data_IF_662526209050
#
_entry.id   IF_662526209050
#
_cell.length_a   1.000
_cell.length_b   1.000
_cell.length_c   1.000
_cell.angle_alpha   90.00
_cell.angle_beta   90.00
_cell.angle_gamma   90.00
#
_symmetry.space_group_name_H-M   'P 1'
#
loop_
_entity.id
_entity.type
_entity.pdbx_description
1 polymer ?
#
# COMPACT_ATOMS: atom_id res chain seq x y z
N UNK A 1 -0.04 -17.29 -18.76
CA UNK A 1 -0.43 -16.08 -18.40
C UNK A 1 -1.14 -16.62 -16.96
N UNK A 2 -0.58 -16.48 -15.79
CA UNK A 2 -0.86 -17.17 -14.79
C UNK A 2 -1.60 -16.51 -14.18
N UNK A 3 -2.91 -16.71 -13.59
CA UNK A 3 -4.19 -16.52 -13.20
C UNK A 3 -3.33 -15.63 -12.15
N UNK A 4 -3.73 -14.12 -11.73
CA UNK A 4 -3.32 -13.96 -10.86
C UNK A 4 -4.60 -13.57 -9.39
N UNK A 5 -5.66 -14.37 -9.62
CA UNK A 5 -6.66 -14.60 -8.60
C UNK A 5 -5.82 -15.92 -7.54
N UNK A 6 -4.57 -15.06 -6.63
CA UNK A 6 -4.37 -15.76 -5.93
C UNK A 6 -5.05 -15.57 -4.11
N UNK A 7 -5.56 -15.90 -3.35
CA UNK A 7 -6.33 -16.05 -2.48
C UNK A 7 -5.56 -15.30 -1.52
N UNK A 8 -3.86 -15.10 -1.78
CA UNK A 8 -2.86 -15.05 -0.60
C UNK A 8 -2.70 -13.80 -0.59
N UNK A 9 -2.74 -12.72 -1.73
CA UNK A 9 -3.37 -11.24 -1.02
C UNK A 9 -4.30 -10.43 -0.50
N UNK A 10 -4.86 -11.41 0.12
CA UNK A 10 -6.12 -10.60 0.91
C UNK A 10 -5.31 -10.45 2.56
N UNK A 11 -5.92 -8.78 2.58
CA UNK A 11 -5.25 -8.38 3.33
C UNK A 11 -3.75 -7.76 3.34
N UNK A 12 -3.42 -7.57 2.44
CA UNK A 12 -2.14 -6.69 2.16
C UNK A 12 -2.43 -5.65 1.07
N UNK A 13 -1.82 -4.58 1.74
CA UNK A 13 -1.25 -3.27 1.03
C UNK A 13 0.27 -3.71 0.25
N UNK A 14 0.21 -3.42 -1.48
CA UNK A 14 1.08 -3.81 -1.96
C UNK A 14 1.03 -2.18 -2.99
N UNK A 15 2.73 -1.86 -3.70
CA UNK A 15 2.43 -0.89 -4.52
C UNK A 15 1.61 -0.51 -5.91
N UNK A 16 0.97 -1.60 -6.03
CA UNK A 16 0.10 -1.83 -7.46
C UNK A 16 -1.08 -0.81 -6.59
N UNK A 17 -1.66 -1.25 -5.69
CA UNK A 17 -2.76 -0.86 -4.91
C UNK A 17 -2.80 0.33 -5.09
N UNK A 18 -1.43 1.24 -4.64
CA UNK A 18 -0.98 2.41 -4.51
C UNK A 18 -1.09 3.51 -5.97
N UNK A 19 -0.71 2.51 -6.76
CA UNK A 19 -0.41 3.04 -8.38
C UNK A 19 -2.06 2.88 -8.83
N UNK A 20 -2.71 2.07 -7.97
CA UNK A 20 -4.37 1.77 -8.69
C UNK A 20 -5.14 3.11 -8.34
N UNK A 21 -4.40 3.96 -7.16
CA UNK A 21 -5.29 5.08 -6.58
C UNK A 21 -4.78 6.18 -7.18
N UNK A 22 -3.91 5.90 -8.29
CA UNK A 22 -3.61 7.11 -8.95
C UNK A 22 -2.23 7.93 -8.79
N UNK A 23 -2.04 7.05 -7.86
CA UNK A 23 -0.50 7.86 -6.76
C UNK A 23 0.96 6.73 -7.47
N UNK A 24 1.98 7.50 -8.40
CA UNK A 24 2.85 6.81 -8.33
C UNK A 24 4.04 6.97 -7.49
N UNK A 25 5.01 5.81 -7.75
CA UNK A 25 5.81 5.20 -6.72
C UNK A 25 6.60 6.74 -5.72
N UNK A 26 6.91 7.62 -7.12
CA UNK A 26 7.58 8.45 -6.41
C UNK A 26 7.02 9.49 -5.56
N UNK A 27 5.34 9.61 -5.89
CA UNK A 27 4.80 10.72 -4.81
C UNK A 27 4.17 9.66 -3.65
N UNK A 28 4.43 8.25 -3.61
CA UNK A 28 3.77 7.79 -2.03
C UNK A 28 5.35 7.93 -1.70
N UNK A 29 6.95 8.03 -2.13
CA UNK A 29 7.69 7.97 -1.47
C UNK A 29 7.96 9.09 -0.39
N UNK A 30 7.71 10.06 -1.17
CA UNK A 30 7.63 11.41 -1.34
C UNK A 30 6.52 11.61 0.54
N UNK A 31 5.27 10.92 0.20
CA UNK A 31 4.04 10.81 1.05
C UNK A 31 4.91 10.05 2.27
N UNK A 32 5.49 8.62 2.11
CA UNK A 32 5.86 8.34 3.43
C UNK A 32 7.24 8.39 4.02
N UNK A 33 7.99 9.58 3.30
CA UNK A 33 8.78 10.12 3.83
C UNK A 33 8.40 11.41 4.57
N UNK A 34 7.20 12.42 4.36
CA UNK A 34 6.68 13.18 5.50
C UNK A 34 5.95 12.61 6.37
N UNK A 35 5.49 11.17 5.97
CA UNK A 35 5.25 10.68 8.02
C UNK A 35 6.30 9.95 8.38
N UNK A 36 7.44 10.71 8.17
CA UNK A 36 8.96 9.90 8.82
C UNK A 36 9.52 9.03 8.67
N UNK A 37 8.47 7.92 7.44
CA UNK A 37 9.29 6.71 7.62
C UNK A 37 10.82 6.95 6.88
N UNK A 38 11.66 6.15 6.95
CA UNK A 38 12.86 5.79 6.71
C UNK A 38 13.14 5.40 5.26
N UNK A 39 13.72 5.78 4.48
CA UNK A 39 14.04 5.00 2.82
C UNK A 39 14.02 3.44 2.81
N UNK A 40 14.43 2.68 4.21
CA UNK A 40 14.40 1.18 4.55
C UNK A 40 12.98 0.97 4.63
N UNK A 41 12.45 1.44 5.80
CA UNK A 41 11.00 1.08 5.54
C UNK A 41 10.28 1.18 4.56
N UNK A 42 10.58 2.08 3.82
CA UNK A 42 9.73 2.72 2.15
C UNK A 42 10.29 1.33 0.90
N UNK A 43 11.28 0.88 1.01
CA UNK A 43 11.97 -0.14 0.33
C UNK A 43 11.41 -1.38 0.56
N UNK A 44 11.00 -1.45 1.77
CA UNK A 44 10.66 -3.14 2.31
C UNK A 44 9.25 -2.95 2.31
N UNK A 45 8.16 -2.13 2.72
CA UNK A 45 6.99 -2.18 1.97
C UNK A 45 6.78 -2.32 0.35
N UNK A 46 7.69 -1.65 -0.26
CA UNK A 46 7.50 -1.60 -1.47
C UNK A 46 8.02 -2.72 -2.49
N UNK A 47 8.81 -4.13 -1.89
CA UNK A 47 9.04 -5.23 -2.20
C UNK A 47 8.66 -6.09 -1.22
N UNK A 48 7.97 -5.73 -0.01
CA UNK A 48 7.44 -6.91 0.51
C UNK A 48 5.66 -6.21 1.01
N UNK A 49 5.66 -5.82 0.62
CA UNK A 49 4.15 -4.96 1.12
C UNK A 49 3.85 -4.89 2.50
N UNK A 50 2.97 -4.73 2.87
CA UNK A 50 2.42 -4.35 4.42
C UNK A 50 0.55 -4.77 4.53
N UNK A 51 0.79 -5.33 5.98
CA UNK A 51 -0.91 -5.86 5.93
C UNK A 51 -1.72 -4.64 6.17
N UNK A 52 -2.72 -4.77 5.81
CA UNK A 52 -3.98 -3.71 5.75
C UNK A 52 -4.14 -3.00 7.17
N UNK A 53 -3.94 -3.93 8.43
CA UNK A 53 -4.35 -3.68 10.08
C UNK A 53 -2.99 -2.36 10.22
N UNK A 54 -1.93 -3.04 9.60
CA UNK A 54 -0.32 -1.86 9.96
C UNK A 54 -0.26 -1.29 9.11
N UNK A 55 -0.70 -0.67 7.90
CA UNK A 55 -1.06 0.16 6.68
C UNK A 55 -2.12 1.47 7.66
N UNK A 56 -3.38 0.61 7.85
CA UNK A 56 -4.54 1.28 8.84
C UNK A 56 -4.34 1.92 9.72
N UNK A 57 -3.21 1.72 10.65
CA UNK A 57 -2.58 1.98 11.95
C UNK A 57 -1.67 2.95 11.61
N UNK A 58 -0.73 3.40 10.80
CA UNK A 58 0.30 4.60 10.50
C UNK A 58 -0.48 5.26 9.43
N UNK A 59 -1.34 4.83 8.49
CA UNK A 59 -1.74 6.28 7.33
C UNK A 59 -3.38 6.34 7.63
N UNK A 60 -4.50 5.25 8.32
CA UNK A 60 -5.62 5.35 8.17
C UNK A 60 -6.61 6.90 8.62
N UNK A 61 -6.26 7.44 8.81
CA UNK A 61 -6.52 8.88 9.28
C UNK A 61 -6.85 9.30 7.89
N UNK A 62 -5.15 9.32 6.68
CA UNK A 62 -5.38 10.21 5.84
C UNK A 62 -6.57 9.70 4.16
N UNK A 63 -7.24 10.66 3.84
CA UNK A 63 -8.19 10.33 2.93
C UNK A 63 -7.85 9.51 1.58
N UNK A 64 -6.32 9.39 1.27
CA UNK A 64 -5.40 9.03 0.31
C UNK A 64 -5.19 7.21 0.86
N UNK A 65 -5.00 7.32 1.74
CA UNK A 65 -4.56 6.11 2.92
C UNK A 65 -5.87 5.15 2.74
N UNK A 66 -7.13 5.23 3.36
CA UNK A 66 -8.43 4.99 2.95
C UNK A 66 -8.58 4.46 1.13
N UNK A 67 -8.47 5.24 0.65
CA UNK A 67 -8.65 4.81 -0.79
C UNK A 67 -7.99 3.43 -1.61
N UNK A 68 -6.50 3.34 -1.04
CA UNK A 68 -5.52 2.25 -1.30
C UNK A 68 -6.23 1.13 0.08
N UNK A 69 -6.60 1.33 0.94
CA UNK A 69 -7.15 0.24 2.08
C UNK A 69 -8.69 -0.37 1.36
N UNK A 70 -9.24 0.52 0.74
CA UNK A 70 -10.77 -0.07 0.26
C UNK A 70 -10.16 -0.39 -0.93
N UNK A 71 -9.30 -0.29 -1.97
CA UNK A 71 -8.89 -0.86 -3.02
C UNK A 71 -8.32 -2.22 -3.23
N UNK A 72 -7.21 -2.19 -1.56
CA UNK A 72 -6.56 -3.71 -1.46
C UNK A 72 -8.25 -4.45 -0.80
N UNK A 73 -8.55 -4.09 0.04
CA UNK A 73 -9.61 -4.63 0.53
C UNK A 73 -11.11 -5.69 -0.87
N UNK A 74 -10.88 -4.77 -1.96
CA UNK A 74 -11.57 -5.49 -2.82
C UNK A 74 -10.95 -5.86 -4.35
N UNK A 75 -9.90 -6.17 -3.67
CA UNK A 75 -8.63 -6.68 -4.82
C UNK A 75 -8.43 -8.35 -4.40
N UNK A 76 -8.72 -8.35 -2.86
CA UNK A 76 -8.46 -9.88 -1.85
C UNK A 76 -10.05 -10.92 -2.45
#
# INVERSE_FOLDING_TARGET
>A
MEDQNSPQNAGFIFVHHIRACGMCSIKARRYFLDHGWTNAQIKDFFDNGMSIEQFKAFFGHDAMAQQVIERAEKDG
#
